data_IF_409469174083
#
_entry.id   IF_409469174083
#
_cell.length_a   1.000
_cell.length_b   1.000
_cell.length_c   1.000
_cell.angle_alpha   90.00
_cell.angle_beta   90.00
_cell.angle_gamma   90.00
#
_symmetry.space_group_name_H-M   'P 1'
#
loop_
_entity.id
_entity.type
_entity.pdbx_description
1 polymer ?
#
# COMPACT_ATOMS: atom_id res chain seq x y z
N UNK A 1 -35.62 -4.86 -9.28
CA UNK A 1 -35.48 -3.87 -8.20
C UNK A 1 -33.78 -3.32 -8.17
N UNK A 2 -33.36 -2.24 -8.87
CA UNK A 2 -32.35 -1.51 -8.06
C UNK A 2 -31.68 -0.99 -6.98
N UNK A 3 -31.40 -2.30 -6.40
CA UNK A 3 -31.10 -2.57 -4.78
C UNK A 3 -30.45 -1.03 -4.27
N UNK A 4 -31.43 -0.34 -3.50
CA UNK A 4 -30.51 0.88 -2.89
C UNK A 4 -29.44 1.03 -2.50
N UNK A 5 -28.44 0.45 -2.91
CA UNK A 5 -27.45 0.44 -1.87
C UNK A 5 -26.17 1.19 -2.49
N UNK A 6 -26.63 2.58 -2.79
CA UNK A 6 -25.87 3.69 -3.09
C UNK A 6 -24.97 4.18 -1.57
N UNK A 7 -25.40 4.06 -0.27
CA UNK A 7 -24.87 4.37 0.52
C UNK A 7 -23.09 3.20 0.98
N UNK A 8 -23.85 1.91 0.22
CA UNK A 8 -22.52 1.00 0.57
C UNK A 8 -21.10 1.39 -0.80
N UNK A 9 -21.19 2.18 -1.55
CA UNK A 9 -20.51 2.33 -2.88
C UNK A 9 -19.61 3.76 -1.96
N UNK A 10 -18.39 3.33 -2.36
CA UNK A 10 -17.37 4.35 -2.04
C UNK A 10 -16.46 4.28 -2.84
N UNK A 11 -15.88 5.57 -4.07
CA UNK A 11 -15.33 5.42 -5.04
C UNK A 11 -13.14 6.24 -4.69
N UNK A 12 -12.71 5.46 -4.88
CA UNK A 12 -10.84 6.48 -4.96
C UNK A 12 -10.90 6.93 -6.37
N UNK A 13 -11.22 7.96 -6.80
CA UNK A 13 -10.69 8.35 -7.98
C UNK A 13 -9.21 9.09 -7.69
N UNK A 14 -8.32 8.17 -8.46
CA UNK A 14 -7.04 9.01 -9.09
C UNK A 14 -6.52 9.34 -9.93
N UNK A 15 -7.74 9.85 -11.02
CA UNK A 15 -8.13 10.17 -12.08
C UNK A 15 -7.33 11.99 -11.91
N UNK A 16 -8.51 12.57 -11.12
CA UNK A 16 -8.27 14.17 -10.72
C UNK A 16 -7.22 14.27 -9.49
N UNK A 17 -6.36 15.01 -9.70
CA UNK A 17 -5.42 15.70 -9.13
C UNK A 17 -6.16 16.59 -8.24
N UNK A 18 -5.88 16.50 -6.70
CA UNK A 18 -6.38 17.75 -5.45
C UNK A 18 -6.92 19.22 -6.86
N UNK A 19 -7.81 19.21 -6.84
CA UNK A 19 -7.86 20.54 -7.52
C UNK A 19 -8.43 21.35 -6.41
N UNK A 20 -8.05 22.51 -5.88
CA UNK A 20 -8.59 23.69 -4.01
C UNK A 20 -9.81 24.22 -5.14
N UNK A 21 -9.99 24.16 -6.39
CA UNK A 21 -11.40 24.80 -7.23
C UNK A 21 -12.20 23.78 -7.11
N UNK A 22 -12.34 22.99 -7.09
CA UNK A 22 -13.76 21.91 -7.04
C UNK A 22 -13.81 21.72 -5.40
N UNK A 23 -15.41 22.20 -5.68
CA UNK A 23 -15.79 22.16 -3.76
C UNK A 23 -16.79 21.09 -3.29
N UNK A 24 -16.48 19.89 -4.85
CA UNK A 24 -17.14 18.46 -4.64
C UNK A 24 -16.66 17.31 -4.26
N UNK A 25 -16.95 16.54 -3.18
CA UNK A 25 -16.04 15.58 -3.00
C UNK A 25 -15.51 14.42 -3.73
N UNK A 26 -14.69 14.84 -4.81
CA UNK A 26 -14.65 13.58 -6.10
C UNK A 26 -14.24 12.50 -5.80
N UNK A 27 -13.75 11.96 -4.16
CA UNK A 27 -13.04 10.59 -4.15
C UNK A 27 -13.49 10.23 -2.65
N UNK A 28 -13.80 9.24 -2.25
CA UNK A 28 -13.94 8.72 -0.43
C UNK A 28 -12.17 8.66 0.02
N UNK A 29 -12.18 8.77 1.23
CA UNK A 29 -10.98 8.81 1.60
C UNK A 29 -10.74 7.62 2.42
N UNK A 30 -9.67 6.91 2.44
CA UNK A 30 -8.69 5.59 2.89
C UNK A 30 -7.35 6.18 3.43
N UNK A 31 -7.09 5.86 4.55
CA UNK A 31 -5.60 6.05 4.94
C UNK A 31 -5.02 4.29 5.65
N UNK A 32 -4.03 4.14 4.75
CA UNK A 32 -3.27 2.67 4.93
C UNK A 32 -2.97 2.70 5.99
N UNK A 33 -2.27 3.26 7.10
CA UNK A 33 -1.86 3.72 8.36
C UNK A 33 -2.64 3.79 9.32
N UNK A 34 -3.74 3.82 9.25
CA UNK A 34 -4.82 4.12 10.55
C UNK A 34 -4.71 2.71 11.18
N UNK A 35 -4.27 1.45 10.77
CA UNK A 35 -4.45 0.80 11.17
C UNK A 35 -3.30 -0.23 10.84
N UNK A 36 -3.29 -1.34 12.01
CA UNK A 36 -1.91 -2.61 11.18
C UNK A 36 -0.86 -2.33 12.56
N UNK A 37 0.08 -3.48 12.60
CA UNK A 37 1.52 -3.05 13.42
C UNK A 37 2.43 -1.91 12.41
N UNK A 38 3.25 -1.97 13.59
CA UNK A 38 4.50 -1.21 13.07
C UNK A 38 5.19 -1.86 12.55
N UNK A 39 5.41 -3.55 11.90
CA UNK A 39 5.99 -3.94 11.12
C UNK A 39 5.07 -4.05 9.98
N UNK A 40 4.45 -4.22 9.67
CA UNK A 40 2.91 -4.61 8.59
C UNK A 40 3.38 -2.82 7.76
N UNK A 41 3.13 -2.51 8.73
CA UNK A 41 3.22 -0.91 7.94
C UNK A 41 4.40 -0.46 7.31
N UNK A 42 5.60 -1.47 8.24
CA UNK A 42 7.28 -0.89 7.17
C UNK A 42 6.71 -1.64 6.14
N UNK A 43 6.83 -2.72 5.92
CA UNK A 43 7.01 -3.88 4.90
C UNK A 43 5.87 -2.79 3.56
N UNK A 44 4.69 -2.78 4.34
CA UNK A 44 4.12 -1.90 3.19
C UNK A 44 5.11 -0.36 2.43
N UNK A 45 5.15 0.93 3.81
CA UNK A 45 6.08 1.49 3.19
C UNK A 45 7.42 1.05 1.74
N UNK A 46 8.08 -0.06 2.48
CA UNK A 46 9.42 -0.36 1.67
C UNK A 46 9.09 -0.95 0.80
N UNK A 47 7.42 -1.75 0.37
CA UNK A 47 7.17 -2.29 -0.76
C UNK A 47 7.04 -1.08 -1.81
N UNK A 48 6.61 0.16 -1.34
CA UNK A 48 6.47 1.49 -2.57
C UNK A 48 8.06 1.94 -2.77
N UNK A 49 9.09 1.48 -1.84
CA UNK A 49 10.37 1.86 -2.30
C UNK A 49 11.00 1.46 -3.80
N UNK A 50 11.48 2.70 -4.60
CA UNK A 50 11.99 2.64 -5.73
C UNK A 50 12.77 1.03 -5.36
N UNK A 51 12.76 0.65 -6.27
CA UNK A 51 14.28 -0.81 -6.75
C UNK A 51 15.26 -0.53 -7.21
N UNK A 52 16.10 0.56 -5.89
CA UNK A 52 17.62 1.06 -6.57
C UNK A 52 18.55 -0.50 -6.35
N UNK A 53 19.66 -0.28 -7.22
CA UNK A 53 20.27 -1.89 -7.13
C UNK A 53 21.52 -1.49 -6.25
N UNK A 54 21.19 -0.36 -5.81
CA UNK A 54 22.00 0.08 -4.48
C UNK A 54 21.78 -0.33 -2.93
N UNK A 55 22.26 -1.79 -2.52
CA UNK A 55 21.57 -2.76 -1.50
C UNK A 55 21.95 -1.66 -0.11
N UNK A 56 23.37 -1.18 -0.14
CA UNK A 56 23.72 -0.99 1.06
C UNK A 56 22.80 0.12 1.96
N UNK A 57 22.41 1.21 1.30
CA UNK A 57 21.34 2.33 2.10
C UNK A 57 20.49 2.01 2.17
N UNK A 58 19.72 0.54 1.64
CA UNK A 58 18.27 0.38 1.87
C UNK A 58 18.04 -0.55 2.83
N UNK A 59 18.86 -0.90 3.33
CA UNK A 59 19.26 -1.48 4.71
C UNK A 59 18.98 -0.25 5.95
N UNK A 60 19.65 0.51 5.48
CA UNK A 60 19.56 1.88 6.45
C UNK A 60 18.45 2.87 6.36
N UNK A 61 17.98 2.76 5.06
CA UNK A 61 16.73 3.06 5.46
C UNK A 61 15.61 2.31 6.09
N UNK A 62 15.39 1.13 5.95
CA UNK A 62 14.58 0.22 6.20
C UNK A 62 14.67 0.16 7.92
N UNK A 63 15.95 0.56 8.68
CA UNK A 63 15.94 0.55 9.78
C UNK A 63 15.96 2.04 10.54
N UNK A 64 15.76 3.18 9.42
CA UNK A 64 15.06 4.48 10.09
C UNK A 64 13.72 4.29 10.19
N UNK A 65 13.13 3.72 8.85
CA UNK A 65 11.68 3.52 8.66
C UNK A 65 10.90 2.79 9.92
N UNK A 66 11.62 1.44 10.21
CA UNK A 66 11.30 0.74 11.34
C UNK A 66 11.46 1.52 12.68
N UNK A 67 12.52 2.27 12.78
CA UNK A 67 12.09 2.59 14.51
C UNK A 67 11.34 4.11 14.29
N UNK A 68 10.88 4.70 13.09
CA UNK A 68 9.85 5.64 13.72
C UNK A 68 8.75 5.46 13.58
N UNK A 69 8.41 3.93 12.68
CA UNK A 69 6.52 3.53 12.68
C UNK A 69 7.02 3.02 14.12
N UNK A 70 7.51 2.10 14.57
CA UNK A 70 7.16 1.79 16.00
C UNK A 70 6.56 2.65 17.15
N UNK A 71 6.91 4.37 16.84
CA UNK A 71 6.84 5.39 17.60
C UNK A 71 5.67 5.52 17.35
N UNK A 72 5.80 6.09 16.15
CA UNK A 72 3.98 6.61 15.87
C UNK A 72 3.10 5.69 15.81
N UNK A 73 3.16 4.42 15.74
CA UNK A 73 2.18 3.69 16.13
C UNK A 73 1.70 3.38 17.51
N UNK A 74 2.94 3.86 18.38
CA UNK A 74 2.70 3.43 20.05
C UNK A 74 2.00 5.29 20.25
N UNK A 75 2.13 6.10 19.27
CA UNK A 75 1.48 7.61 19.72
C UNK A 75 -0.31 7.30 19.01
N UNK A 76 -0.31 6.80 17.87
CA UNK A 76 -1.34 6.34 17.13
C UNK A 76 -2.21 5.24 18.20
N UNK A 77 -1.88 4.44 18.69
CA UNK A 77 -2.80 3.45 19.56
C UNK A 77 -2.48 4.09 20.94
N UNK A 78 -2.28 4.92 21.74
CA UNK A 78 -2.41 5.38 23.05
C UNK A 78 -2.42 6.60 23.41
N UNK A 79 -1.83 7.79 21.75
CA UNK A 79 -2.48 9.28 22.01
C UNK A 79 -2.91 10.01 20.74
N UNK A 80 -4.04 9.27 20.26
CA UNK A 80 -4.86 9.79 19.17
C UNK A 80 -4.37 10.48 18.62
N UNK A 81 -2.52 9.66 18.13
CA UNK A 81 -2.22 10.57 16.82
C UNK A 81 -2.38 9.94 15.58
N UNK A 82 -2.92 11.09 14.86
CA UNK A 82 -3.13 11.15 13.23
C UNK A 82 -1.93 10.66 12.77
N UNK A 83 -1.82 9.16 12.87
CA UNK A 83 -0.78 8.72 11.37
C UNK A 83 -1.40 8.26 10.27
N UNK A 84 -0.58 9.26 9.48
CA UNK A 84 -1.33 9.67 7.94
C UNK A 84 0.66 9.61 7.22
N UNK A 85 0.65 9.70 5.79
CA UNK A 85 1.67 9.97 5.13
C UNK A 85 2.25 11.18 5.11
N UNK A 86 1.28 12.51 5.85
CA UNK A 86 1.92 13.70 6.23
C UNK A 86 2.69 14.04 7.41
N UNK A 87 2.31 12.58 8.34
CA UNK A 87 2.61 13.24 10.06
C UNK A 87 4.21 12.17 9.85
N UNK A 88 3.55 10.87 8.52
CA UNK A 88 5.44 10.50 8.48
C UNK A 88 6.12 11.27 8.30
N UNK A 89 6.04 11.96 7.06
CA UNK A 89 6.56 12.83 5.94
C UNK A 89 7.96 13.55 7.28
N UNK A 90 6.80 14.57 7.81
CA UNK A 90 7.51 15.11 9.46
C UNK A 90 8.71 14.58 9.81
N UNK A 91 8.06 13.35 10.59
CA UNK A 91 8.82 12.49 11.72
C UNK A 91 9.81 12.01 11.05
N UNK A 92 9.95 11.70 9.79
CA UNK A 92 11.55 11.30 8.79
C UNK A 92 12.51 12.77 9.13
N UNK A 93 12.47 13.73 9.96
CA UNK A 93 13.42 14.06 9.74
C UNK A 93 14.32 14.08 11.22
N UNK A 94 15.44 14.06 10.79
CA UNK A 94 16.72 14.03 11.73
C UNK A 94 16.26 14.47 13.06
N UNK A 95 16.19 15.54 13.22
CA UNK A 95 15.76 16.49 14.69
C UNK A 95 14.37 15.94 15.17
N UNK A 96 12.90 15.59 14.66
CA UNK A 96 12.11 14.51 15.35
C UNK A 96 12.56 13.39 15.90
N UNK A 97 13.30 12.69 14.96
CA UNK A 97 13.68 11.44 15.71
C UNK A 97 14.44 11.68 16.83
N UNK A 98 15.49 12.56 16.67
CA UNK A 98 16.28 12.96 18.06
C UNK A 98 15.54 13.75 19.08
N UNK A 99 14.45 14.25 19.35
CA UNK A 99 13.29 14.82 19.85
C UNK A 99 12.66 13.78 20.44
N UNK A 100 11.83 13.22 19.77
CA UNK A 100 11.16 11.52 19.92
C UNK A 100 11.90 10.65 20.77
N UNK A 101 13.16 10.16 21.17
CA UNK A 101 13.89 9.96 21.67
C UNK A 101 14.49 10.30 22.85
N UNK A 102 14.93 11.75 23.22
CA UNK A 102 15.63 12.38 24.10
C UNK A 102 13.71 12.75 25.05
N UNK A 103 12.86 13.12 24.58
CA UNK A 103 11.62 13.72 25.32
C UNK A 103 10.93 13.42 25.61
N UNK A 104 10.42 12.04 25.20
CA UNK A 104 9.07 11.34 25.06
C UNK A 104 9.87 9.97 26.32
N UNK A 105 9.63 10.62 27.73
CA UNK A 105 9.34 9.29 29.33
C UNK A 105 8.41 7.86 28.87
N UNK A 106 7.66 8.42 28.21
CA UNK A 106 6.18 7.57 28.50
C UNK A 106 6.29 6.71 27.38
N UNK A 107 7.23 6.35 26.17
CA UNK A 107 7.46 5.14 25.23
C UNK A 107 8.82 3.88 26.41
N UNK A 108 8.14 3.03 25.60
CA UNK A 108 8.45 1.82 26.03
C UNK A 108 10.01 1.32 25.84
N UNK A 109 10.42 1.20 26.62
CA UNK A 109 12.25 0.99 26.47
C UNK A 109 12.95 0.37 25.26
N UNK A 110 12.21 -0.87 24.59
CA UNK A 110 12.23 -1.15 23.05
C UNK A 110 12.46 0.09 21.96
N UNK A 111 10.71 1.02 22.29
CA UNK A 111 10.94 1.40 21.50
C UNK A 111 12.01 2.70 21.30
N UNK A 112 12.33 3.48 22.37
CA UNK A 112 13.50 4.00 22.72
C UNK A 112 14.69 3.84 22.21
N UNK A 113 14.97 2.86 22.78
CA UNK A 113 16.14 1.89 21.89
C UNK A 113 16.70 1.74 20.48
N UNK A 114 15.01 1.46 19.79
CA UNK A 114 15.27 1.18 18.80
C UNK A 114 15.30 2.92 17.68
N UNK A 115 14.85 4.22 18.60
CA UNK A 115 15.03 5.37 17.83
C UNK A 115 16.94 5.45 17.90
N UNK A 116 16.92 5.13 19.28
CA UNK A 116 18.60 5.26 19.78
C UNK A 116 19.62 4.52 18.87
N UNK A 117 19.22 3.56 18.70
CA UNK A 117 19.68 2.74 17.68
C UNK A 117 20.25 2.84 16.26
N UNK A 118 18.86 3.69 15.92
CA UNK A 118 19.55 3.97 14.48
C UNK A 118 20.21 5.66 14.43
N UNK A 119 19.71 6.23 15.45
CA UNK A 119 20.78 7.62 15.60
C UNK A 119 22.15 7.02 15.51
N UNK A 120 22.55 6.58 16.94
CA UNK A 120 23.79 6.20 16.76
C UNK A 120 24.79 5.82 15.76
N UNK A 121 23.50 4.58 14.86
CA UNK A 121 24.28 4.13 13.48
C UNK A 121 24.77 4.62 12.51
N UNK A 122 24.22 6.06 12.71
CA UNK A 122 24.79 7.55 11.93
C UNK A 122 26.18 7.68 12.23
N UNK A 123 27.63 7.27 10.98
CA UNK A 123 28.51 7.69 11.40
C UNK A 123 28.74 9.54 12.18
N UNK A 124 29.73 9.57 12.68
CA UNK A 124 29.39 10.85 13.54
C UNK A 124 28.74 11.15 14.53
N UNK A 125 27.66 10.59 14.72
CA UNK A 125 26.48 10.89 15.29
C UNK A 125 27.10 10.95 17.26
N UNK A 126 26.36 12.68 17.58
CA UNK A 126 26.67 12.99 18.97
C UNK A 126 25.75 13.01 19.87
N UNK A 127 26.07 12.14 20.95
CA UNK A 127 24.42 12.13 22.25
C UNK A 127 24.34 13.33 22.54
N UNK A 128 23.49 14.15 23.23
CA UNK A 128 23.66 15.44 23.81
C UNK A 128 24.20 16.65 22.91
N UNK A 129 24.61 16.93 21.67
CA UNK A 129 24.82 17.70 21.07
C UNK A 129 24.06 18.47 20.92
N UNK A 130 24.09 19.87 20.66
CA UNK A 130 22.79 21.31 20.37
C UNK A 130 22.80 20.85 18.93
N UNK A 131 23.57 20.70 18.13
CA UNK A 131 23.60 20.76 16.75
C UNK A 131 23.98 19.75 15.96
N UNK A 132 23.80 18.46 15.33
CA UNK A 132 24.68 17.47 15.21
C UNK A 132 25.05 18.10 13.78
N UNK A 133 26.59 17.48 13.51
CA UNK A 133 27.60 17.85 12.50
C UNK A 133 27.22 17.79 11.00
N UNK A 134 27.35 18.61 10.03
CA UNK A 134 26.44 18.14 8.90
C UNK A 134 26.69 17.46 8.12
N UNK A 135 28.33 16.09 8.26
CA UNK A 135 28.00 14.81 8.01
C UNK A 135 27.24 14.13 8.00
N UNK A 136 26.63 14.13 9.43
CA UNK A 136 25.47 13.01 10.40
C UNK A 136 24.35 13.83 9.01
N UNK A 137 24.19 15.38 9.27
CA UNK A 137 22.50 15.68 8.62
C UNK A 137 22.79 15.13 6.95
N UNK A 138 23.69 15.32 6.41
CA UNK A 138 24.00 14.58 5.02
C UNK A 138 23.24 13.32 4.58
N UNK A 139 24.33 12.15 5.80
CA UNK A 139 23.91 10.82 5.80
C UNK A 139 22.67 11.00 5.98
N UNK A 140 21.79 11.35 6.98
CA UNK A 140 20.42 10.91 7.36
C UNK A 140 19.55 11.71 6.33
N UNK A 141 19.68 12.65 5.26
CA UNK A 141 19.40 13.15 3.89
C UNK A 141 19.24 11.77 3.01
N UNK A 142 20.47 11.17 2.75
CA UNK A 142 20.60 10.41 1.60
C UNK A 142 19.08 8.88 2.39
N UNK A 143 19.43 9.06 3.67
CA UNK A 143 18.31 7.70 3.81
C UNK A 143 16.92 8.76 3.74
N UNK A 144 16.45 9.35 4.13
CA UNK A 144 15.27 10.54 3.99
C UNK A 144 14.49 10.65 2.40
N UNK A 145 15.56 10.55 1.58
CA UNK A 145 15.54 10.93 0.11
C UNK A 145 14.98 9.66 -0.30
N UNK A 146 15.47 8.66 -0.08
CA UNK A 146 14.30 7.25 -0.65
C UNK A 146 12.90 7.29 -0.39
N UNK A 147 12.49 8.11 0.61
CA UNK A 147 11.16 8.18 1.02
C UNK A 147 10.51 9.24 0.18
N UNK A 148 10.92 10.20 -0.24
CA UNK A 148 10.77 11.89 -0.87
C UNK A 148 9.78 11.69 -1.98
N UNK A 149 10.40 11.14 -2.64
CA UNK A 149 9.24 11.00 -3.64
C UNK A 149 8.26 10.42 -3.57
N UNK A 150 7.75 9.03 -2.81
CA UNK A 150 6.70 8.47 -2.94
C UNK A 150 6.10 9.04 -1.86
N UNK A 151 6.20 10.03 -0.18
CA UNK A 151 5.65 10.05 0.24
C UNK A 151 5.09 11.81 -0.15
N UNK A 152 5.92 12.49 -1.15
CA UNK A 152 5.53 13.42 -1.83
C UNK A 152 4.14 13.04 -2.48
N UNK A 153 4.30 11.99 -3.30
CA UNK A 153 3.26 12.03 -4.41
C UNK A 153 1.92 11.65 -3.39
N UNK A 154 1.72 10.62 -2.03
CA UNK A 154 0.79 10.38 -1.76
C UNK A 154 0.21 11.72 -0.84
N UNK A 155 1.01 12.16 -0.23
CA UNK A 155 0.78 13.51 0.40
C UNK A 155 -0.07 14.69 -0.46
N UNK A 156 1.21 14.77 -1.48
CA UNK A 156 0.64 16.48 -2.16
C UNK A 156 -0.11 16.39 -3.12
N UNK A 157 0.07 14.93 -4.06
CA UNK A 157 -0.65 14.61 -5.24
C UNK A 157 -1.99 14.17 -4.89
N UNK A 158 -2.40 13.17 -3.64
CA UNK A 158 -3.20 12.64 -3.05
C UNK A 158 -3.67 12.75 -1.70
N UNK A 159 -3.44 13.42 -1.17
CA UNK A 159 -3.50 13.74 0.47
C UNK A 159 -5.42 14.25 0.69
N UNK A 160 -5.84 14.17 -0.39
CA UNK A 160 -7.36 14.42 -0.19
C UNK A 160 -7.60 13.48 0.36
N UNK A 161 -7.23 11.73 -0.51
CA UNK A 161 -7.35 10.42 0.03
C UNK A 161 -7.28 10.08 1.06
N UNK A 162 -5.56 10.06 1.67
CA UNK A 162 -4.96 9.50 2.59
C UNK A 162 -4.90 10.43 3.72
N UNK A 163 -4.70 11.71 3.92
CA UNK A 163 -4.54 12.69 4.76
C UNK A 163 -5.35 12.66 5.69
N UNK A 164 -6.77 12.65 5.38
CA UNK A 164 -7.82 12.21 6.20
C UNK A 164 -8.51 11.41 7.19
N UNK A 165 -9.24 11.52 7.76
CA UNK A 165 -10.24 10.68 8.75
C UNK A 165 -10.85 9.32 7.75
N UNK A 166 -10.44 8.40 7.72
CA UNK A 166 -10.52 7.73 6.52
C UNK A 166 -12.59 7.04 6.40
N UNK A 167 -13.14 7.17 5.31
CA UNK A 167 -14.37 6.34 5.37
C UNK A 167 -14.56 4.90 4.76
N UNK A 168 -13.26 4.76 4.16
CA UNK A 168 -12.87 3.47 3.90
C UNK A 168 -12.33 2.60 5.23
N UNK A 169 -12.94 1.44 5.70
CA UNK A 169 -12.27 1.22 7.01
C UNK A 169 -12.28 -0.79 6.52
N UNK A 170 -11.69 -0.85 5.56
CA UNK A 170 -11.68 -2.49 5.30
C UNK A 170 -11.72 -3.29 6.54
N UNK A 171 -11.25 -3.29 7.16
CA UNK A 171 -11.15 -4.29 8.54
C UNK A 171 -12.54 -4.49 9.45
N UNK A 172 -13.34 -2.62 9.46
CA UNK A 172 -14.02 -2.34 9.93
C UNK A 172 -15.71 -3.74 8.89
N UNK A 173 -15.28 -3.26 7.62
CA UNK A 173 -16.48 -3.45 6.93
C UNK A 173 -16.55 -5.34 6.71
N UNK A 174 -15.00 -5.77 7.43
CA UNK A 174 -15.31 -7.56 6.95
C UNK A 174 -15.71 -7.52 8.15
N UNK A 175 -14.99 -7.04 9.25
CA UNK A 175 -15.29 -7.49 10.73
C UNK A 175 -17.21 -7.19 11.14
N UNK A 176 -17.80 -6.13 10.64
CA UNK A 176 -19.10 -6.16 10.84
C UNK A 176 -20.12 -6.78 9.42
N UNK A 177 -19.50 -7.61 8.83
CA UNK A 177 -19.85 -8.20 7.16
C UNK A 177 -20.74 -7.08 6.75
N UNK A 178 -20.30 -5.79 6.65
CA UNK A 178 -21.22 -4.35 5.60
C UNK A 178 -21.18 -5.06 4.67
N UNK A 179 -22.16 -4.82 3.58
CA UNK A 179 -21.87 -5.08 2.24
C UNK A 179 -21.22 -3.58 1.53
N UNK A 180 -20.13 -3.44 1.70
CA UNK A 180 -19.20 -2.52 0.52
C UNK A 180 -19.03 -2.54 -1.15
N UNK A 181 -19.16 -1.68 -1.59
CA UNK A 181 -18.80 -1.55 -2.68
C UNK A 181 -17.37 -0.40 -3.35
N UNK A 182 -16.35 -1.14 -3.66
CA UNK A 182 -14.90 0.28 -3.95
C UNK A 182 -14.96 0.03 -4.86
N UNK A 183 -15.25 0.87 -5.73
CA UNK A 183 -14.81 1.46 -7.05
C UNK A 183 -13.07 2.17 -7.28
N UNK A 184 -12.12 1.82 -7.66
CA UNK A 184 -11.03 2.14 -7.78
C UNK A 184 -10.77 3.01 -8.91
N UNK A 185 -10.73 3.86 -9.74
CA UNK A 185 -10.20 4.40 -10.77
C UNK A 185 -8.62 4.86 -11.04
N UNK A 186 -8.13 3.76 -11.78
CA UNK A 186 -7.30 4.43 -12.16
C UNK A 186 -6.83 5.60 -13.21
N UNK A 187 -5.78 7.00 -13.59
CA UNK A 187 -5.28 7.87 -14.23
C UNK A 187 -5.60 6.97 -15.93
N UNK A 188 -5.63 7.25 -16.74
CA UNK A 188 -5.75 6.10 -18.23
C UNK A 188 -4.22 6.96 -19.25
N UNK A 189 -3.66 8.06 -18.87
CA UNK A 189 -3.27 8.98 -20.39
C UNK A 189 -2.15 9.62 -19.55
N UNK A 190 -2.23 10.17 -18.59
CA UNK A 190 -1.38 11.05 -17.89
C UNK A 190 0.12 11.28 -16.45
N UNK A 191 -0.06 10.35 -16.34
CA UNK A 191 0.72 9.43 -15.70
C UNK A 191 1.55 8.68 -16.23
N UNK A 192 3.10 8.50 -15.48
CA UNK A 192 4.26 8.22 -15.50
C UNK A 192 3.78 6.79 -15.34
N UNK A 193 4.91 5.37 -16.15
CA UNK A 193 5.00 4.08 -15.58
C UNK A 193 4.98 3.86 -13.66
N UNK A 194 5.40 4.79 -13.27
CA UNK A 194 6.01 4.46 -11.87
C UNK A 194 5.05 4.92 -10.95
N UNK A 195 4.24 6.21 -11.31
CA UNK A 195 3.24 6.07 -10.38
C UNK A 195 1.94 5.36 -10.38
N UNK A 196 1.74 4.62 -11.66
CA UNK A 196 0.57 3.91 -11.71
C UNK A 196 1.10 2.31 -10.67
N UNK A 197 2.83 2.25 -11.10
CA UNK A 197 3.10 0.94 -10.32
C UNK A 197 3.33 1.08 -8.83
N UNK A 198 3.10 2.34 -8.33
CA UNK A 198 3.31 2.96 -7.30
C UNK A 198 1.77 2.77 -6.41
N UNK A 199 0.81 3.04 -7.23
CA UNK A 199 -0.83 3.26 -7.68
C UNK A 199 -1.08 1.78 -6.95
N UNK A 200 -0.42 0.66 -7.90
CA UNK A 200 -1.29 -0.46 -8.19
C UNK A 200 -0.66 -1.09 -6.93
N UNK A 201 0.48 -0.67 -6.06
CA UNK A 201 1.20 -1.81 -4.98
C UNK A 201 0.37 -0.99 -3.89
N UNK A 202 -0.11 -0.03 -3.93
CA UNK A 202 -1.01 0.46 -3.10
C UNK A 202 -2.31 -0.39 -2.26
N UNK A 203 -2.71 -0.63 -4.32
CA UNK A 203 -4.17 -1.62 -4.23
C UNK A 203 -3.68 -2.74 -3.97
N UNK A 204 -2.84 -3.71 -4.12
CA UNK A 204 -2.30 -4.91 -3.54
C UNK A 204 -2.20 -4.87 -2.35
N UNK A 205 -1.68 -4.07 -1.44
CA UNK A 205 -1.31 -3.43 0.35
C UNK A 205 -3.01 -3.82 1.03
N UNK A 206 -3.65 -2.51 -0.18
CA UNK A 206 -5.15 -2.75 0.69
C UNK A 206 -5.33 -4.45 0.45
N UNK A 207 -5.67 -4.94 -0.45
CA UNK A 207 -6.02 -6.09 -0.58
C UNK A 207 -5.08 -7.41 0.67
N UNK A 208 -3.76 -7.10 0.19
CA UNK A 208 -3.30 -7.94 1.40
C UNK A 208 -3.98 -7.80 2.87
N UNK A 209 -4.22 -6.49 3.15
CA UNK A 209 -4.53 -6.06 4.52
C UNK A 209 -5.85 -6.71 4.69
N UNK A 210 -6.97 -6.69 4.17
CA UNK A 210 -8.11 -6.90 3.68
C UNK A 210 -8.52 -8.49 4.06
N UNK A 211 -7.44 -9.41 3.02
CA UNK A 211 -7.29 -10.55 3.39
C UNK A 211 -6.69 -11.32 4.39
N UNK A 212 -5.60 -10.53 4.91
CA UNK A 212 -5.14 -11.03 6.49
C UNK A 212 -5.97 -10.37 7.56
N UNK A 213 -6.88 -9.78 7.41
CA UNK A 213 -7.60 -9.39 8.71
C UNK A 213 -8.87 -10.41 8.13
N UNK A 214 -9.72 -11.17 6.81
CA UNK A 214 -10.06 -11.82 7.01
C UNK A 214 -10.23 -13.51 7.31
N UNK A 215 -8.94 -13.71 7.12
CA UNK A 215 -8.32 -14.92 7.34
C UNK A 215 -8.52 -15.27 9.27
N UNK A 216 -8.08 -13.63 10.02
CA UNK A 216 -7.82 -13.89 11.06
C UNK A 216 -9.24 -13.69 12.24
N UNK A 217 -9.49 -13.10 12.00
CA UNK A 217 -11.28 -12.65 12.94
C UNK A 217 -12.35 -12.85 11.95
N UNK A 218 -12.47 -12.71 10.90
CA UNK A 218 -13.84 -13.35 10.55
C UNK A 218 -13.63 -14.09 8.84
N UNK A 219 -13.60 -15.40 9.12
CA UNK A 219 -13.00 -16.35 7.75
C UNK A 219 -14.25 -16.45 6.67
N UNK A 220 -15.31 -16.21 7.56
CA UNK A 220 -16.72 -16.05 6.55
C UNK A 220 -17.48 -14.98 5.83
N UNK A 221 -16.47 -13.96 5.36
CA UNK A 221 -16.51 -13.00 5.24
C UNK A 221 -16.22 -13.14 3.23
N UNK A 222 -17.03 -13.00 2.61
CA UNK A 222 -17.07 -12.98 1.15
C UNK A 222 -16.39 -11.29 1.01
N UNK A 223 -14.97 -11.98 0.08
CA UNK A 223 -14.56 -10.35 -0.85
C UNK A 223 -14.22 -10.78 -2.10
N UNK A 224 -14.46 -10.39 -2.74
CA UNK A 224 -14.79 -10.11 -4.94
C UNK A 224 -13.51 -9.00 -5.12
N UNK A 225 -12.87 -9.61 -5.91
CA UNK A 225 -11.72 -8.21 -6.30
C UNK A 225 -11.61 -8.19 -8.02
N UNK A 226 -12.29 -7.46 -8.54
CA UNK A 226 -12.23 -7.01 -9.91
C UNK A 226 -11.19 -6.10 -10.62
N UNK A 227 -10.03 -6.60 -11.00
CA UNK A 227 -8.77 -5.69 -11.53
C UNK A 227 -8.94 -5.95 -12.88
N UNK A 228 -8.95 -5.19 -13.09
CA UNK A 228 -8.88 -4.55 -15.12
C UNK A 228 -7.49 -3.86 -14.98
N UNK A 229 -7.22 -5.00 -16.55
CA UNK A 229 -6.12 -4.31 -16.65
C UNK A 229 -4.80 -4.14 -16.03
N UNK A 230 -4.64 -5.17 -15.48
CA UNK A 230 -3.76 -5.69 -14.04
C UNK A 230 -2.64 -5.28 -14.44
N UNK A 231 -1.41 -4.05 -14.00
CA UNK A 231 -0.35 -4.37 -13.76
C UNK A 231 0.62 -5.28 -13.22
N UNK A 232 1.17 -6.28 -13.82
CA UNK A 232 1.45 -7.72 -13.20
C UNK A 232 2.80 -7.22 -12.30
N UNK A 233 2.19 -6.49 -11.47
CA UNK A 233 3.44 -6.52 -10.20
C UNK A 233 3.77 -7.74 -9.54
N UNK A 234 5.34 -7.93 -8.70
CA UNK A 234 5.37 -9.01 -7.73
C UNK A 234 4.49 -8.90 -6.66
N UNK A 235 3.91 -9.94 -6.37
CA UNK A 235 3.12 -10.27 -5.34
C UNK A 235 1.72 -10.38 -5.38
N UNK A 236 1.24 -10.13 -6.38
CA UNK A 236 0.00 -10.44 -7.06
C UNK A 236 -0.23 -12.27 -7.10
N UNK A 237 0.54 -13.04 -7.50
CA UNK A 237 0.60 -14.02 -7.35
C UNK A 237 0.66 -14.92 -5.97
N UNK A 238 1.02 -14.22 -5.03
CA UNK A 238 1.29 -14.22 -3.77
C UNK A 238 -0.25 -14.55 -2.98
N UNK A 239 -0.61 -12.99 -3.34
CA UNK A 239 -2.15 -12.84 -3.01
C UNK A 239 -3.40 -13.68 -3.36
N UNK A 240 -3.17 -14.24 -4.96
CA UNK A 240 -3.98 -15.40 -5.16
C UNK A 240 -3.99 -16.50 -4.78
N UNK A 241 -2.82 -16.68 -4.60
CA UNK A 241 -2.04 -18.32 -3.62
C UNK A 241 -2.61 -17.85 -2.55
N UNK A 242 -2.64 -17.20 -1.67
CA UNK A 242 -3.51 -17.09 -0.13
C UNK A 242 -4.78 -17.08 -0.50
N UNK A 243 -5.70 -16.49 -1.26
CA UNK A 243 -6.99 -16.43 -1.45
C UNK A 243 -7.62 -17.59 -1.68
N UNK A 244 -6.70 -18.41 -1.86
CA UNK A 244 -7.08 -19.96 -2.65
C UNK A 244 -8.02 -20.56 -1.24
N UNK A 245 -7.62 -19.79 0.10
CA UNK A 245 -7.91 -20.42 1.39
C UNK A 245 -9.60 -20.32 1.88
N UNK A 246 -10.38 -19.55 1.03
CA UNK A 246 -11.10 -18.88 1.81
C UNK A 246 -12.29 -18.26 0.72
N UNK A 247 -13.83 -17.56 1.49
CA UNK A 247 -14.84 -17.02 0.78
C UNK A 247 -14.33 -15.80 -0.49
N UNK A 248 -12.82 -16.00 -0.88
CA UNK A 248 -12.59 -14.35 -1.48
C UNK A 248 -12.35 -15.57 -3.11
N UNK A 249 -12.83 -14.00 -3.91
CA UNK A 249 -12.65 -14.84 -5.30
C UNK A 249 -11.94 -13.05 -6.11
N UNK A 250 -10.95 -13.60 -6.82
CA UNK A 250 -10.24 -12.55 -7.40
C UNK A 250 -10.17 -12.53 -8.70
N UNK A 251 -10.58 -11.66 -9.73
CA UNK A 251 -10.60 -11.71 -11.11
C UNK A 251 -9.86 -10.84 -11.79
N UNK A 252 -8.82 -11.58 -12.37
CA UNK A 252 -7.30 -10.50 -12.89
C UNK A 252 -7.96 -10.61 -14.48
N UNK A 253 -7.80 -9.28 -15.18
CA UNK A 253 -7.59 -9.09 -16.67
C UNK A 253 -6.36 -8.49 -16.94
N UNK A 254 -6.10 -8.75 -18.43
CA UNK A 254 -4.46 -8.09 -18.92
C UNK A 254 -4.93 -8.26 -20.23
N UNK A 255 -3.67 -6.96 -20.86
CA UNK A 255 -3.72 -7.49 -22.44
C UNK A 255 -2.39 -8.48 -22.25
N UNK A 256 -2.48 -9.32 -23.65
CA UNK A 256 -1.38 -9.93 -23.69
C UNK A 256 0.18 -9.23 -24.16
N UNK A 257 -0.01 -7.89 -24.45
CA UNK A 257 1.35 -7.02 -24.38
C UNK A 257 1.83 -6.64 -23.12
N UNK A 258 0.62 -6.45 -21.99
CA UNK A 258 0.97 -6.25 -20.47
C UNK A 258 1.73 -7.65 -19.70
N UNK A 259 0.64 -8.38 -19.67
CA UNK A 259 1.52 -9.90 -19.17
C UNK A 259 2.72 -10.74 -19.49
N UNK A 260 2.82 -9.81 -20.79
CA UNK A 260 4.89 -10.63 -21.25
C UNK A 260 5.49 -9.96 -21.33
N UNK A 261 5.12 -8.42 -20.36
CA UNK A 261 6.60 -7.33 -20.37
C UNK A 261 6.51 -7.17 -18.99
N UNK A 262 5.50 -7.78 -18.42
CA UNK A 262 5.94 -8.11 -16.38
C UNK A 262 6.76 -9.00 -16.11
N UNK A 263 7.71 -8.86 -15.20
CA UNK A 263 8.22 -10.38 -14.30
C UNK A 263 7.41 -11.40 -14.89
N UNK A 264 8.23 -12.35 -15.65
CA UNK A 264 7.77 -13.42 -16.00
C UNK A 264 7.20 -14.74 -15.72
N UNK A 265 8.40 -14.78 -14.51
CA UNK A 265 8.22 -15.22 -13.13
C UNK A 265 6.70 -15.34 -12.25
N UNK A 266 6.82 -14.11 -12.10
CA UNK A 266 5.31 -13.48 -11.40
C UNK A 266 4.11 -13.89 -12.19
N UNK A 267 4.42 -13.26 -13.52
CA UNK A 267 2.91 -13.51 -14.19
C UNK A 267 2.54 -15.34 -14.55
N UNK A 268 3.41 -16.18 -15.11
CA UNK A 268 3.33 -17.23 -14.71
C UNK A 268 2.71 -18.27 -13.48
N UNK A 269 2.93 -17.83 -12.64
CA UNK A 269 2.45 -17.91 -11.00
C UNK A 269 1.40 -17.35 -11.06
N UNK A 270 0.92 -16.15 -11.23
CA UNK A 270 -0.69 -15.76 -11.10
C UNK A 270 -1.58 -16.39 -12.16
N UNK A 271 -1.12 -16.50 -12.80
CA UNK A 271 -1.53 -17.32 -14.05
C UNK A 271 -1.85 -18.84 -13.17
N UNK A 272 -0.84 -19.58 -12.88
CA UNK A 272 -1.21 -20.60 -12.33
C UNK A 272 -1.66 -20.65 -11.04
N UNK A 273 -2.41 -19.60 -10.50
CA UNK A 273 -2.96 -19.05 -9.36
C UNK A 273 -4.10 -19.67 -9.43
N UNK A 274 -4.65 -18.96 -10.79
CA UNK A 274 -6.30 -19.29 -11.11
C UNK A 274 -6.30 -20.07 -11.86
N UNK A 275 -7.92 -20.68 -11.12
CA UNK A 275 -8.50 -21.98 -11.53
C UNK A 275 -8.89 -21.92 -12.72
N UNK A 276 -9.75 -20.65 -13.11
CA UNK A 276 -10.26 -20.09 -14.07
C UNK A 276 -9.51 -19.38 -14.90
N UNK A 277 -9.86 -19.54 -16.32
CA UNK A 277 -9.06 -18.85 -17.55
C UNK A 277 -9.75 -18.98 -18.84
N UNK A 278 -9.78 -17.68 -18.98
CA UNK A 278 -11.07 -17.20 -20.49
C UNK A 278 -9.92 -16.44 -21.28
N UNK A 279 -9.36 -16.73 -22.10
CA UNK A 279 -8.63 -16.56 -23.55
C UNK A 279 -9.70 -15.63 -24.74
N UNK A 280 -9.61 -14.43 -24.61
CA UNK A 280 -10.56 -13.65 -25.91
C UNK A 280 -9.60 -13.30 -26.91
N UNK A 281 -9.07 -14.77 -27.53
CA UNK A 281 -8.97 -14.50 -28.93
C UNK A 281 -9.51 -13.41 -30.01
N UNK A 282 -10.76 -14.05 -29.93
CA UNK A 282 -11.39 -12.48 -31.12
C UNK A 282 -12.53 -12.19 -30.26
N UNK A 283 -13.12 -11.14 -30.92
CA UNK A 283 -14.43 -10.71 -30.62
C UNK A 283 -15.42 -12.13 -30.74
N UNK A 284 -15.06 -13.48 -31.37
CA UNK A 284 -16.02 -14.38 -31.20
C UNK A 284 -15.64 -15.33 -31.30
N UNK A 285 -14.25 -15.84 -31.01
CA UNK A 285 -13.60 -17.17 -30.22
C UNK A 285 -13.10 -16.86 -29.36
N UNK A 286 -13.64 -17.61 -27.94
CA UNK A 286 -13.19 -17.83 -26.57
C UNK A 286 -12.74 -18.81 -26.32
N UNK A 287 -11.54 -19.14 -25.55
CA UNK A 287 -11.11 -20.27 -25.10
C UNK A 287 -11.18 -20.36 -23.51
N UNK A 288 -12.09 -21.04 -22.90
CA UNK A 288 -12.11 -21.17 -21.64
C UNK A 288 -10.87 -22.26 -21.31
N UNK A 289 -10.16 -22.33 -20.37
CA UNK A 289 -9.57 -23.06 -19.51
C UNK A 289 -10.17 -23.38 -17.81
N UNK A 290 -10.22 -24.83 -17.66
CA UNK A 290 -10.62 -25.25 -16.38
C UNK A 290 -10.42 -26.59 -15.70
N UNK A 291 -9.70 -26.39 -14.55
CA UNK A 291 -8.98 -28.31 -14.42
C UNK A 291 -8.23 -28.99 -15.57
N UNK A 292 -7.19 -28.09 -16.37
CA UNK A 292 -6.17 -28.63 -17.36
C UNK A 292 -6.85 -28.92 -18.36
N UNK A 293 -8.78 -29.02 -18.89
CA UNK A 293 -9.50 -28.85 -20.20
C UNK A 293 -9.65 -27.69 -20.40
N UNK A 294 -9.95 -27.59 -21.90
CA UNK A 294 -9.62 -26.72 -22.48
C UNK A 294 -11.25 -26.39 -23.41
N UNK A 295 -12.34 -25.77 -23.50
CA UNK A 295 -13.34 -25.59 -23.89
C UNK A 295 -13.37 -24.23 -24.78
N UNK A 296 -14.13 -24.84 -26.04
CA UNK A 296 -13.88 -23.91 -27.21
C UNK A 296 -15.65 -22.84 -26.98
N UNK A 297 -15.46 -21.61 -26.75
CA UNK A 297 -17.00 -20.98 -26.97
C UNK A 297 -16.82 -20.32 -27.68
N UNK A 298 -17.67 -20.68 -28.34
CA UNK A 298 -18.29 -19.83 -30.09
C UNK A 298 -19.74 -18.71 -29.35
N UNK A 299 -19.40 -17.55 -29.56
CA UNK A 299 -20.46 -17.12 -28.60
C UNK A 299 -21.37 -16.63 -30.75
N UNK A 300 -22.32 -17.43 -30.66
CA UNK A 300 -23.07 -17.61 -32.10
C UNK A 300 -23.93 -15.90 -31.94
#
# INVERSE_FOLDING_TARGET
KQNNRENDLFVINFIERANPFFKSKLSSTFNPLSKGSSGSLVEFIVSLMDKDDNDMWKGRAISLISAIMMALVYMRDHEDFDLNFSSLREHLQLDKVIELYKTRTDFPIHIKNALRAYTVSLPSFQEGAPKQKDIVLGLHGYLQMKFTKILGFLTDSYGYIFNSIPEIDLENFTAQNKKAIILVQFPSFEKSIDELKTLSYLMLSMLKKQLNFALQENPLSSISWIINDCPVNPGFSVVSAQARAHHVSLLFSYKDTNFNQSDSNESMSLAANCNIKINMNSPTNYELQYQGMKYDLNIL
#
